data_IF_604126617393
#
_entry.id   IF_604126617393
#
_cell.length_a   1.000
_cell.length_b   1.000
_cell.length_c   1.000
_cell.angle_alpha   90.00
_cell.angle_beta   90.00
_cell.angle_gamma   90.00
#
_symmetry.space_group_name_H-M   'P 1'
#
loop_
_entity.id
_entity.type
_entity.pdbx_description
1 polymer ?
#
# COMPACT_ATOMS: atom_id res chain seq x y z
N UNK A 1 -22.33 -16.12 -15.17
CA UNK A 1 -21.78 -17.16 -14.09
C UNK A 1 -20.61 -16.40 -14.05
N UNK A 2 -19.85 -16.15 -13.46
CA UNK A 2 -20.57 -15.80 -11.66
C UNK A 2 -19.98 -14.52 -11.87
N UNK A 3 -21.27 -13.83 -10.37
CA UNK A 3 -20.95 -13.00 -9.61
C UNK A 3 -20.29 -13.45 -8.05
N UNK A 4 -18.62 -13.74 -7.64
CA UNK A 4 -18.22 -13.82 -6.66
C UNK A 4 -19.04 -13.59 -5.41
N UNK A 5 -19.37 -14.13 -4.71
CA UNK A 5 -20.04 -13.52 -3.12
C UNK A 5 -18.67 -14.18 -2.74
N UNK A 6 -18.46 -13.32 -1.56
CA UNK A 6 -17.38 -13.75 -0.32
C UNK A 6 -17.70 -14.60 -0.04
N UNK A 7 -19.18 -14.76 0.13
CA UNK A 7 -19.84 -16.08 0.92
C UNK A 7 -19.73 -17.66 0.32
N UNK A 8 -19.33 -17.67 -0.67
CA UNK A 8 -18.84 -18.59 -1.83
C UNK A 8 -17.68 -19.02 -1.46
N UNK A 9 -16.87 -18.08 -1.92
CA UNK A 9 -15.29 -18.18 -1.30
C UNK A 9 -15.30 -18.58 -0.15
N UNK A 10 -15.58 -18.43 0.85
CA UNK A 10 -15.18 -18.96 2.47
C UNK A 10 -15.72 -20.47 2.38
N UNK A 11 -16.95 -20.74 2.06
CA UNK A 11 -17.66 -22.50 1.90
C UNK A 11 -16.39 -22.78 1.32
N UNK A 12 -16.13 -22.99 -0.41
CA UNK A 12 -15.38 -23.34 -0.87
C UNK A 12 -13.84 -23.97 0.11
N UNK A 13 -13.11 -22.57 0.40
CA UNK A 13 -12.52 -22.67 1.24
C UNK A 13 -12.57 -23.15 2.68
N UNK A 14 -13.76 -23.66 3.23
CA UNK A 14 -14.06 -24.26 4.47
C UNK A 14 -13.31 -23.42 5.87
N UNK A 15 -14.07 -21.90 5.19
CA UNK A 15 -13.33 -20.75 6.55
C UNK A 15 -14.95 -20.67 7.24
N UNK A 16 -14.77 -20.64 8.50
CA UNK A 16 -15.88 -20.29 9.17
C UNK A 16 -15.26 -18.46 9.64
N UNK A 17 -16.51 -17.97 9.38
CA UNK A 17 -16.17 -16.68 9.89
C UNK A 17 -17.30 -15.68 10.29
N UNK A 18 -17.37 -14.12 11.10
CA UNK A 18 -18.84 -13.71 11.33
C UNK A 18 -18.06 -12.35 10.60
N UNK A 19 -19.49 -11.86 10.67
CA UNK A 19 -18.89 -10.46 10.06
C UNK A 19 -18.90 -9.56 11.41
N UNK A 20 -18.08 -8.26 10.92
CA UNK A 20 -17.61 -6.95 12.06
C UNK A 20 -17.17 -6.06 11.41
N UNK A 21 -18.31 -5.36 11.06
CA UNK A 21 -18.46 -4.11 10.24
C UNK A 21 -18.67 -4.44 8.98
N UNK A 22 -17.46 -3.84 8.40
CA UNK A 22 -16.93 -3.55 6.96
C UNK A 22 -15.65 -5.43 6.85
N UNK A 23 -15.41 -5.92 7.70
CA UNK A 23 -14.46 -7.71 7.65
C UNK A 23 -15.36 -8.55 8.33
N UNK A 24 -14.71 -9.42 7.25
CA UNK A 24 -15.23 -11.16 8.25
C UNK A 24 -13.89 -11.14 9.11
N UNK A 25 -14.55 -11.94 10.52
CA UNK A 25 -13.28 -11.97 11.32
C UNK A 25 -13.51 -13.49 12.08
N UNK A 26 -12.63 -14.54 12.31
CA UNK A 26 -12.45 -15.37 12.75
C UNK A 26 -11.27 -16.26 13.34
N UNK A 27 -10.91 -17.15 13.81
CA UNK A 27 -9.74 -18.08 13.53
C UNK A 27 -9.01 -17.90 12.64
N UNK A 28 -7.63 -18.13 12.44
CA UNK A 28 -7.04 -18.01 11.15
C UNK A 28 -6.46 -18.96 10.25
N UNK A 29 -7.23 -19.60 9.22
CA UNK A 29 -7.34 -20.70 8.33
C UNK A 29 -6.06 -20.68 7.86
N UNK A 30 -5.03 -20.02 7.85
CA UNK A 30 -3.75 -19.85 7.39
C UNK A 30 -2.49 -20.91 8.08
N UNK A 31 -3.08 -20.60 9.24
CA UNK A 31 -2.22 -21.54 10.75
C UNK A 31 -3.09 -22.45 11.59
N UNK A 32 -4.29 -22.48 11.35
CA UNK A 32 -4.86 -22.72 12.68
C UNK A 32 -4.93 -22.09 13.94
N UNK A 33 -5.53 -22.96 14.84
CA UNK A 33 -5.59 -21.66 16.11
C UNK A 33 -7.43 -21.51 16.83
N UNK A 34 -7.08 -21.46 17.80
CA UNK A 34 -8.76 -21.33 18.76
C UNK A 34 -8.96 -19.90 18.70
N UNK A 35 -8.08 -18.45 18.82
CA UNK A 35 -9.03 -17.45 18.45
C UNK A 35 -9.56 -17.00 18.04
N UNK A 36 -10.82 -16.47 18.03
CA UNK A 36 -11.75 -15.86 17.09
C UNK A 36 -11.35 -14.46 16.47
N UNK A 37 -10.77 -14.37 16.80
CA UNK A 37 -10.15 -12.67 16.25
C UNK A 37 -9.09 -12.70 15.63
N UNK A 38 -8.58 -13.82 15.50
CA UNK A 38 -6.63 -14.09 14.86
C UNK A 38 -7.12 -13.64 13.09
N UNK A 39 -7.80 -13.48 12.92
CA UNK A 39 -7.68 -13.19 11.42
C UNK A 39 -8.70 -12.32 10.94
N UNK A 40 -8.52 -11.49 9.96
CA UNK A 40 -9.79 -10.09 9.37
C UNK A 40 -9.26 -10.38 7.41
N UNK A 41 -10.64 -10.16 7.22
CA UNK A 41 -10.17 -10.12 6.27
C UNK A 41 -11.48 -9.03 5.33
N UNK A 42 -11.03 -8.06 4.58
CA UNK A 42 -11.80 -7.11 4.12
C UNK A 42 -12.27 -7.50 2.39
N UNK A 43 -13.36 -7.51 2.19
CA UNK A 43 -13.76 -8.32 1.07
C UNK A 43 -13.93 -7.24 0.20
N UNK A 44 -14.34 -5.87 0.70
CA UNK A 44 -14.34 -4.45 -0.06
C UNK A 44 -12.97 -3.89 0.60
N UNK A 45 -12.62 -2.82 -0.25
CA UNK A 45 -11.13 -1.77 0.13
C UNK A 45 -10.91 -0.87 -0.95
N UNK A 46 -10.32 0.34 -0.19
CA UNK A 46 -10.36 1.59 -0.92
C UNK A 46 -8.88 1.12 -2.30
N UNK A 47 -8.20 0.70 -2.00
CA UNK A 47 -6.86 -0.29 -2.64
C UNK A 47 -6.86 -1.29 -3.12
N UNK A 48 -7.62 -2.34 -2.55
CA UNK A 48 -7.37 -3.90 -2.41
C UNK A 48 -8.53 -4.55 -1.77
N UNK A 49 -9.61 -5.20 -2.95
CA UNK A 49 -10.70 -6.50 -2.65
C UNK A 49 -9.78 -7.73 -1.96
N UNK A 50 -10.43 -8.41 -0.93
CA UNK A 50 -9.98 -9.01 -0.42
C UNK A 50 -8.36 -9.01 0.47
N UNK A 51 -8.07 -7.83 0.77
CA UNK A 51 -7.17 -7.40 1.56
C UNK A 51 -7.35 -8.86 2.91
N UNK A 52 -6.27 -9.17 3.33
CA UNK A 52 -6.33 -9.69 4.79
C UNK A 52 -5.14 -9.84 5.54
N UNK A 53 -5.51 -10.19 7.03
CA UNK A 53 -4.32 -9.92 8.29
C UNK A 53 -4.39 -11.08 8.64
N UNK A 54 -3.72 -11.69 9.58
CA UNK A 54 -3.56 -12.27 10.62
C UNK A 54 -2.35 -11.51 11.92
N UNK A 55 -3.51 -11.35 13.04
CA UNK A 55 -3.21 -10.67 14.02
C UNK A 55 -2.32 -11.35 14.95
N UNK A 56 -2.41 -12.23 15.16
CA UNK A 56 -1.47 -13.85 15.69
C UNK A 56 -0.19 -13.54 15.19
N UNK A 57 0.10 -14.37 14.42
CA UNK A 57 1.22 -15.17 13.67
C UNK A 57 1.54 -14.13 12.85
N UNK A 58 1.05 -12.90 11.89
CA UNK A 58 1.26 -12.26 11.35
C UNK A 58 1.38 -13.25 9.87
N UNK A 59 1.22 -14.31 9.48
CA UNK A 59 0.75 -15.28 7.93
C UNK A 59 1.15 -14.12 7.10
N UNK A 60 0.41 -13.32 6.57
CA UNK A 60 0.58 -12.49 5.49
C UNK A 60 2.13 -12.26 5.45
N UNK A 61 2.91 -11.77 6.21
CA UNK A 61 4.53 -11.64 5.96
C UNK A 61 5.08 -12.44 6.76
N UNK A 62 4.92 -14.14 6.48
CA UNK A 62 5.51 -15.26 6.85
C UNK A 62 6.75 -15.11 5.08
N UNK A 63 7.89 -15.36 4.94
CA UNK A 63 9.01 -15.57 4.63
C UNK A 63 9.48 -16.83 4.67
N UNK A 64 10.01 -17.36 3.40
CA UNK A 64 10.88 -18.53 3.23
C UNK A 64 12.11 -17.97 3.43
N UNK A 65 13.37 -18.95 3.40
CA UNK A 65 14.64 -18.79 4.17
C UNK A 65 15.49 -18.03 3.36
N UNK A 66 15.00 -17.43 1.58
CA UNK A 66 15.47 -16.85 1.40
C UNK A 66 14.79 -15.39 1.43
N UNK A 67 13.89 -14.87 2.27
CA UNK A 67 13.15 -13.80 2.59
C UNK A 67 12.19 -13.44 2.17
N UNK A 68 11.71 -14.25 0.90
CA UNK A 68 10.76 -14.00 -0.09
C UNK A 68 9.31 -14.24 0.49
N UNK A 69 8.47 -13.21 0.73
CA UNK A 69 7.39 -13.07 0.85
C UNK A 69 6.24 -14.67 0.64
N UNK A 70 6.08 -15.56 1.87
CA UNK A 70 5.02 -17.08 1.23
C UNK A 70 3.45 -16.52 0.71
N UNK A 71 3.04 -15.51 1.30
CA UNK A 71 1.52 -15.50 1.17
C UNK A 71 0.98 -14.30 0.78
N UNK A 72 1.53 -13.51 1.12
CA UNK A 72 1.12 -11.72 1.19
C UNK A 72 -0.43 -11.59 1.62
N UNK A 73 -0.60 -9.78 1.72
CA UNK A 73 -1.60 -9.80 1.86
C UNK A 73 -3.25 -9.70 0.96
N UNK A 74 -2.76 -10.13 -0.64
CA UNK A 74 -3.30 -10.02 -1.29
C UNK A 74 -4.53 -11.49 -1.39
N UNK A 75 -5.61 -11.50 -2.12
CA UNK A 75 -6.72 -12.41 -1.90
C UNK A 75 -5.63 -13.85 -2.47
N UNK A 76 -5.30 -13.73 -3.84
CA UNK A 76 -4.71 -14.96 -4.24
C UNK A 76 -3.43 -15.42 -2.88
N UNK A 77 -2.73 -14.45 -2.13
CA UNK A 77 -2.02 -14.92 -1.00
C UNK A 77 -2.62 -15.44 -0.25
N UNK A 78 -3.88 -15.03 0.30
CA UNK A 78 -5.21 -15.71 1.24
C UNK A 78 -5.23 -17.40 0.69
N UNK A 79 -6.17 -16.93 -0.32
CA UNK A 79 -6.10 -19.10 -0.49
C UNK A 79 -4.90 -19.41 -0.81
N UNK A 80 -4.01 -19.08 -1.23
CA UNK A 80 -2.85 -20.09 -1.22
C UNK A 80 -2.50 -20.45 0.28
N UNK A 81 -2.24 -19.42 1.38
CA UNK A 81 -2.36 -19.57 2.30
C UNK A 81 -2.87 -20.77 3.13
N UNK A 82 -4.20 -20.64 2.97
CA UNK A 82 -5.38 -21.37 3.26
C UNK A 82 -5.53 -22.61 2.73
N UNK A 83 -4.68 -23.20 1.28
CA UNK A 83 -4.77 -24.23 0.83
C UNK A 83 -3.54 -24.86 1.28
N UNK A 84 -2.51 -24.35 1.26
CA UNK A 84 -1.39 -24.64 1.87
C UNK A 84 -1.43 -25.56 3.31
N UNK A 85 -2.28 -24.50 4.51
CA UNK A 85 -2.49 -25.35 5.62
C UNK A 85 -3.82 -26.65 5.54
N UNK A 86 -4.60 -26.48 4.69
CA UNK A 86 -5.63 -27.85 4.74
C UNK A 86 -4.86 -28.99 3.66
N UNK A 87 -4.05 -28.42 2.88
CA UNK A 87 -3.45 -29.97 2.29
C UNK A 87 -2.13 -30.16 2.97
N UNK A 88 -1.61 -29.53 3.99
CA UNK A 88 -0.42 -30.21 4.99
C UNK A 88 0.68 -30.15 4.01
N UNK A 89 0.66 -29.09 3.05
CA UNK A 89 1.94 -28.77 2.40
C UNK A 89 1.85 -27.50 1.44
N UNK A 90 3.04 -27.07 1.13
CA UNK A 90 3.20 -25.63 0.43
C UNK A 90 2.27 -26.10 -0.85
N UNK A 91 1.64 -24.56 -0.95
CA UNK A 91 0.93 -24.19 -2.48
C UNK A 91 1.62 -23.13 -3.07
N UNK A 92 1.99 -23.57 -4.30
CA UNK A 92 2.52 -22.83 -5.35
C UNK A 92 1.69 -21.55 -5.42
N UNK A 93 2.68 -20.18 -6.15
CA UNK A 93 1.44 -19.25 -6.44
C UNK A 93 0.46 -19.65 -7.72
N UNK A 94 1.09 -20.40 -8.99
CA UNK A 94 0.26 -21.10 -10.19
C UNK A 94 -0.72 -21.62 -9.60
N UNK A 95 -0.86 -22.71 -8.48
CA UNK A 95 -1.70 -23.50 -7.88
C UNK A 95 -2.90 -23.08 -7.23
N UNK A 96 -2.13 -21.93 -6.87
CA UNK A 96 -3.36 -20.90 -5.71
C UNK A 96 -4.30 -20.14 -7.34
N UNK A 97 -3.47 -19.84 -8.24
CA UNK A 97 -4.28 -19.35 -9.47
C UNK A 97 -5.31 -20.41 -9.97
N UNK A 98 -4.68 -21.49 -10.45
CA UNK A 98 -5.50 -22.59 -11.12
C UNK A 98 -6.30 -22.61 -10.17
N UNK A 99 -6.81 -23.15 -8.91
CA UNK A 99 -7.76 -22.97 -7.78
C UNK A 99 -8.76 -22.16 -8.19
N UNK A 100 -8.64 -21.05 -8.50
CA UNK A 100 -9.58 -19.64 -8.21
C UNK A 100 -10.14 -19.96 -10.21
N UNK A 101 -9.31 -20.29 -10.98
CA UNK A 101 -9.75 -20.14 -11.86
C UNK A 101 -11.04 -21.05 -12.35
N UNK A 102 -10.62 -22.28 -11.42
CA UNK A 102 -11.79 -23.61 -11.55
C UNK A 102 -12.78 -23.19 -10.69
N UNK A 103 -12.96 -22.64 -9.60
CA UNK A 103 -13.39 -22.15 -8.56
C UNK A 103 -14.31 -21.14 -9.43
N UNK A 104 -13.81 -20.63 -10.20
CA UNK A 104 -14.54 -19.24 -11.06
C UNK A 104 -15.77 -20.43 -11.71
N UNK A 105 -15.43 -21.45 -12.44
CA UNK A 105 -15.95 -21.80 -13.25
C UNK A 105 -14.98 -21.91 -14.66
N UNK A 106 -14.21 -21.31 -14.68
CA UNK A 106 -13.04 -21.86 -16.31
C UNK A 106 -12.27 -22.73 -15.67
N UNK A 107 -11.77 -23.69 -17.12
CA UNK A 107 -10.78 -24.44 -17.12
C UNK A 107 -9.59 -24.24 -16.81
N UNK A 108 -9.25 -22.90 -17.84
CA UNK A 108 -8.06 -21.86 -18.04
C UNK A 108 -7.85 -20.34 -17.72
N UNK A 109 -6.77 -20.16 -17.13
CA UNK A 109 -7.23 -18.33 -17.40
C UNK A 109 -7.19 -17.79 -18.94
N UNK A 110 -7.13 -18.53 -19.89
CA UNK A 110 -7.39 -18.04 -21.20
C UNK A 110 -8.74 -17.40 -21.31
N UNK A 111 -9.68 -19.00 -20.61
CA UNK A 111 -10.95 -18.15 -21.12
C UNK A 111 -11.34 -17.07 -20.30
N UNK A 112 -10.67 -16.58 -19.75
CA UNK A 112 -11.19 -15.30 -19.06
C UNK A 112 -10.74 -14.30 -19.75
N UNK A 113 -11.91 -13.35 -20.45
CA UNK A 113 -11.72 -12.14 -21.23
C UNK A 113 -11.21 -10.92 -20.56
N UNK A 114 -9.81 -10.85 -20.83
CA UNK A 114 -9.25 -9.72 -20.66
C UNK A 114 -10.12 -7.86 -20.58
N UNK A 115 -10.23 -7.45 -19.75
CA UNK A 115 -11.11 -5.98 -20.07
C UNK A 115 -10.14 -5.46 -21.32
N UNK A 116 -10.93 -4.87 -22.28
CA UNK A 116 -10.78 -4.00 -23.00
C UNK A 116 -9.49 -2.77 -22.36
N UNK A 117 -8.48 -2.05 -23.10
CA UNK A 117 -7.95 -1.17 -22.78
C UNK A 117 -8.68 0.09 -22.31
N UNK A 118 -10.22 0.66 -23.00
CA UNK A 118 -11.21 1.36 -22.36
C UNK A 118 -11.56 1.39 -21.37
N UNK A 119 -11.59 -0.23 -21.05
CA UNK A 119 -12.42 -0.62 -19.89
C UNK A 119 -11.43 -0.72 -18.83
N UNK A 120 -10.62 -1.02 -19.04
CA UNK A 120 -8.86 -0.53 -18.30
C UNK A 120 -8.82 0.53 -17.72
N UNK A 121 -8.54 1.76 -18.30
CA UNK A 121 -8.64 3.12 -18.21
C UNK A 121 -9.55 3.50 -17.47
N UNK A 122 -10.82 3.80 -18.00
CA UNK A 122 -12.14 3.90 -17.27
C UNK A 122 -11.86 3.17 -15.62
N UNK A 123 -11.66 2.18 -15.15
CA UNK A 123 -11.25 1.97 -14.19
C UNK A 123 -10.18 2.30 -13.40
N UNK A 124 -9.09 2.61 -14.17
CA UNK A 124 -7.62 3.73 -13.70
C UNK A 124 -8.32 4.79 -12.79
N UNK A 125 -9.51 5.65 -14.10
CA UNK A 125 -10.13 6.78 -13.93
C UNK A 125 -10.55 6.94 -12.99
N UNK A 126 -11.76 5.90 -12.50
CA UNK A 126 -12.32 6.03 -11.48
C UNK A 126 -11.50 5.86 -10.41
N UNK A 127 -10.89 5.26 -10.00
CA UNK A 127 -9.87 4.90 -9.05
C UNK A 127 -9.29 6.67 -8.76
N UNK A 128 -8.63 6.92 -9.81
CA UNK A 128 -8.01 8.15 -9.60
C UNK A 128 -9.54 9.42 -9.00
N UNK A 129 -10.42 9.41 -9.66
CA UNK A 129 -11.19 10.17 -8.94
C UNK A 129 -11.51 10.01 -7.49
N UNK A 130 -11.55 8.74 -7.03
CA UNK A 130 -11.62 8.35 -5.55
C UNK A 130 -10.62 9.32 -4.33
N UNK A 131 -9.08 9.36 -5.26
CA UNK A 131 -8.32 10.18 -4.30
C UNK A 131 -8.42 11.84 -4.32
N UNK A 132 -9.73 12.12 -5.53
CA UNK A 132 -9.58 13.63 -5.30
C UNK A 132 -9.90 14.13 -4.13
N UNK A 133 -11.05 13.95 -3.87
CA UNK A 133 -11.58 13.93 -2.19
C UNK A 133 -10.63 13.70 -1.27
N UNK A 134 -9.45 13.43 -1.09
CA UNK A 134 -8.88 12.76 -0.03
C UNK A 134 -8.11 14.11 0.19
N UNK A 135 -8.30 14.85 1.66
CA UNK A 135 -7.88 15.67 2.14
C UNK A 135 -6.93 15.01 3.07
N UNK A 136 -5.27 15.42 2.80
CA UNK A 136 -4.58 14.75 3.55
C UNK A 136 -4.49 15.43 5.31
N UNK A 137 -4.12 14.60 5.76
CA UNK A 137 -4.52 15.03 7.52
C UNK A 137 -3.21 15.47 8.04
N UNK A 138 -3.75 17.11 7.79
CA UNK A 138 -2.68 17.74 8.01
C UNK A 138 -2.14 17.92 9.59
N UNK A 139 -0.60 17.90 9.71
CA UNK A 139 -0.63 17.40 11.34
C UNK A 139 0.30 18.84 12.26
N UNK A 140 0.04 19.19 13.07
CA UNK A 140 0.88 20.39 13.97
C UNK A 140 1.74 20.32 14.72
N UNK A 141 2.36 18.88 14.06
CA UNK A 141 3.83 18.72 14.36
C UNK A 141 4.85 18.58 13.04
N UNK A 142 5.81 19.56 13.40
CA UNK A 142 6.64 20.17 12.50
C UNK A 142 7.48 20.97 12.43
N UNK A 143 8.42 21.74 11.53
CA UNK A 143 9.41 22.91 11.88
C UNK A 143 9.03 23.86 11.43
N UNK A 144 9.00 25.21 12.22
CA UNK A 144 8.37 26.00 11.55
C UNK A 144 9.23 27.10 10.68
N UNK A 145 8.67 28.20 10.33
CA UNK A 145 9.76 28.47 8.69
C UNK A 145 10.66 29.54 9.47
N UNK A 146 10.24 29.81 11.32
CA UNK A 146 11.36 30.39 11.43
C UNK A 146 12.67 29.14 11.88
N UNK A 147 11.97 28.17 12.38
CA UNK A 147 13.21 27.68 12.99
C UNK A 147 13.83 26.36 11.05
N UNK A 148 13.49 26.06 10.59
CA UNK A 148 14.00 26.11 8.93
C UNK A 148 15.27 27.13 9.17
N UNK A 149 14.49 28.31 9.05
CA UNK A 149 15.57 29.85 8.13
C UNK A 149 16.58 30.03 9.33
N UNK A 150 16.70 29.15 10.76
CA UNK A 150 17.93 28.91 11.72
C UNK A 150 18.79 28.06 11.46
N UNK A 151 18.29 27.11 10.36
CA UNK A 151 18.96 25.42 10.63
C UNK A 151 19.68 25.74 8.97
N UNK A 152 19.24 26.72 8.13
CA UNK A 152 19.60 26.42 6.64
C UNK A 152 20.51 27.77 6.48
N UNK A 153 21.55 27.85 5.76
CA UNK A 153 22.12 28.79 4.97
C UNK A 153 21.25 29.20 3.75
N UNK A 154 20.08 30.05 3.57
CA UNK A 154 19.61 31.03 3.03
C UNK A 154 20.68 32.26 2.17
N UNK A 155 20.59 32.21 1.04
CA UNK A 155 20.14 31.76 -0.34
C UNK A 155 21.19 30.26 -0.66
N UNK A 156 20.94 29.26 -0.93
CA UNK A 156 21.75 28.29 -1.12
C UNK A 156 22.52 28.73 -2.01
N UNK A 157 24.37 28.69 -1.74
CA UNK A 157 25.29 29.03 -2.53
C UNK A 157 25.35 28.42 -3.92
N UNK A 158 24.68 26.58 -4.12
CA UNK A 158 24.73 25.97 -5.31
C UNK A 158 23.69 26.65 -6.26
N UNK A 159 22.71 27.30 -5.95
CA UNK A 159 21.52 27.67 -7.01
C UNK A 159 22.17 29.02 -7.83
N UNK A 160 22.49 29.71 -6.53
CA UNK A 160 23.27 31.34 -6.66
C UNK A 160 24.15 31.27 -7.60
N UNK A 161 25.37 30.43 -7.19
CA UNK A 161 26.39 30.37 -8.60
C UNK A 161 25.47 29.26 -10.32
N UNK A 162 24.70 29.15 -9.95
CA UNK A 162 24.02 28.62 -11.36
C UNK A 162 23.28 29.29 -12.26
N UNK A 163 22.83 30.69 -11.29
CA UNK A 163 22.49 31.82 -11.97
C UNK A 163 20.99 32.28 -11.36
N UNK A 164 20.37 31.18 -10.30
CA UNK A 164 19.27 31.57 -9.58
C UNK A 164 18.98 32.72 -9.09
N UNK A 165 18.31 33.38 -9.55
CA UNK A 165 17.51 35.30 -8.00
C UNK A 165 17.63 35.01 -7.36
N UNK A 166 18.42 35.46 -6.20
CA UNK A 166 18.74 35.37 -4.51
C UNK A 166 17.18 35.78 -4.17
N UNK A 167 16.64 36.25 -4.73
CA UNK A 167 15.15 37.21 -4.33
C UNK A 167 14.35 35.90 -4.42
N UNK A 168 14.35 34.70 -5.37
CA UNK A 168 13.60 33.76 -5.34
C UNK A 168 13.87 32.63 -4.46
N UNK A 169 15.43 32.57 -4.61
CA UNK A 169 15.54 31.71 -3.37
C UNK A 169 15.26 32.04 -2.47
N UNK A 170 15.25 33.25 -1.35
CA UNK A 170 14.68 33.70 -0.02
C UNK A 170 13.19 33.22 0.05
N UNK A 171 13.08 33.75 -1.22
CA UNK A 171 10.95 33.39 -1.08
C UNK A 171 10.82 32.01 -1.11
N UNK A 172 11.76 31.79 -1.12
CA UNK A 172 10.97 30.03 -0.81
C UNK A 172 11.85 29.37 -0.04
N UNK A 173 12.94 30.09 0.94
CA UNK A 173 13.54 29.39 1.81
C UNK A 173 14.39 28.51 1.21
N UNK A 174 15.06 28.67 0.13
CA UNK A 174 15.73 27.44 -0.14
C UNK A 174 17.32 28.17 -0.03
N UNK A 175 18.07 27.19 0.79
CA UNK A 175 18.94 27.40 1.20
C UNK A 175 19.83 25.79 1.67
N UNK A 176 21.32 26.20 1.87
CA UNK A 176 22.27 25.08 2.32
C UNK A 176 22.42 23.88 3.36
N UNK A 177 21.82 22.80 3.10
CA UNK A 177 21.93 22.15 4.90
C UNK A 177 23.64 21.69 4.76
N UNK A 178 24.43 22.15 5.38
CA UNK A 178 26.08 21.86 5.39
C UNK A 178 26.09 20.30 6.13
N UNK A 179 25.11 19.77 6.70
CA UNK A 179 25.65 18.84 7.69
C UNK A 179 25.78 17.42 6.77
N UNK A 180 25.26 17.55 5.54
CA UNK A 180 24.80 16.23 4.48
C UNK A 180 24.82 16.86 3.36
N UNK A 181 25.65 17.91 3.43
CA UNK A 181 26.09 18.78 1.87
C UNK A 181 25.15 18.66 0.80
N UNK A 182 23.90 19.04 1.19
CA UNK A 182 22.43 19.15 0.61
C UNK A 182 21.87 21.07 0.18
N UNK A 183 21.72 21.05 -1.16
CA UNK A 183 20.68 22.24 -1.14
C UNK A 183 19.53 21.67 -0.81
N UNK A 184 18.86 22.07 -0.12
CA UNK A 184 17.07 22.07 0.05
C UNK A 184 15.89 22.79 0.00
N UNK A 185 14.98 22.44 -0.67
CA UNK A 185 13.98 23.52 -1.01
C UNK A 185 13.04 22.54 -0.26
N UNK A 186 12.48 23.56 1.11
CA UNK A 186 11.31 23.07 1.87
C UNK A 186 9.93 22.94 0.81
N UNK A 187 8.96 21.89 1.79
CA UNK A 187 7.42 21.73 1.08
C UNK A 187 6.73 22.05 2.43
N UNK A 188 6.12 22.91 2.05
CA UNK A 188 4.80 23.61 3.67
C UNK A 188 3.41 22.50 3.22
N UNK A 189 3.45 22.78 4.56
CA UNK A 189 1.43 22.80 4.46
C UNK A 189 0.46 23.54 3.85
N UNK A 190 -0.63 23.37 3.57
CA UNK A 190 -1.54 24.08 2.61
C UNK A 190 -1.54 25.26 3.50
N UNK A 191 -0.95 25.37 4.68
CA UNK A 191 -1.51 26.81 5.69
C UNK A 191 -0.05 27.58 5.20
N UNK A 192 1.29 26.95 4.94
CA UNK A 192 2.53 27.43 5.78
C UNK A 192 2.59 27.70 6.51
N UNK A 193 2.08 26.67 7.26
CA UNK A 193 2.43 27.10 8.76
C UNK A 193 3.84 26.06 9.36
N UNK A 194 3.50 24.90 9.02
CA UNK A 194 5.19 23.81 9.35
C UNK A 194 5.91 23.39 8.15
N UNK A 195 6.76 22.84 7.92
CA UNK A 195 7.37 22.25 7.31
C UNK A 195 7.12 20.75 6.77
N UNK A 196 6.15 20.58 5.93
CA UNK A 196 5.87 18.72 5.60
C UNK A 196 6.76 18.05 5.19
N UNK A 197 7.71 18.24 4.72
CA UNK A 197 9.04 17.77 3.83
C UNK A 197 10.17 18.45 3.37
N UNK A 198 11.17 18.39 3.20
CA UNK A 198 12.22 18.57 1.78
C UNK A 198 12.87 17.49 0.72
N UNK A 199 12.50 18.75 -0.20
CA UNK A 199 13.54 18.46 -1.56
C UNK A 199 15.12 18.15 -1.24
N UNK A 200 15.61 17.39 -1.10
CA UNK A 200 17.04 17.89 -1.21
C UNK A 200 18.22 17.25 -2.33
N UNK A 201 19.04 17.99 -2.51
CA UNK A 201 19.74 17.98 -3.91
C UNK A 201 21.41 17.70 -3.36
N UNK A 202 22.06 16.96 -3.77
CA UNK A 202 23.43 16.75 -3.06
C UNK A 202 24.69 18.09 -4.43
N UNK A 203 25.04 18.84 -3.19
CA UNK A 203 25.96 19.92 -4.43
C UNK A 203 27.29 19.10 -4.99
N UNK A 204 27.41 17.98 -4.59
CA UNK A 204 28.53 17.13 -5.66
C UNK A 204 27.78 16.81 -6.46
N UNK A 205 28.56 16.93 -7.88
CA UNK A 205 28.08 15.99 -8.99
C UNK A 205 28.63 14.82 -9.46
#
# INVERSE_FOLDING_TARGET
MGCLSVEELMTALDVDYRRNGKMLVGTCPVHGGDNPSAWNFYPEGEDMRGFWKCRTHHCEKKQNGNGKVLYGPTLAGFIRGVLSYRNNKYVSYQDSVDWLVKFLGYNSLDEIQKPSPEASERRQYAASLRRINLVPKQSDTGWSRAKLRSTIQIPASYYLERGYSEKILDKYDVGLYNKENRAVVPVYDDKYHAVAGFLGRSIFE
#
